data_IF_864278210650
#
_entry.id   IF_864278210650
#
_cell.length_a   1.000
_cell.length_b   1.000
_cell.length_c   1.000
_cell.angle_alpha   90.00
_cell.angle_beta   90.00
_cell.angle_gamma   90.00
#
_symmetry.space_group_name_H-M   'P 1'
#
loop_
_entity.id
_entity.type
_entity.pdbx_description
1 polymer ?
#
# COMPACT_ATOMS: atom_id res chain seq x y z
N UNK A 1 -13.89 -0.64 2.92
CA UNK A 1 -12.59 0.34 3.25
C UNK A 1 -11.39 -0.63 2.53
N UNK A 2 -10.90 0.10 1.61
CA UNK A 2 -9.74 -0.52 0.80
C UNK A 2 -8.25 0.62 1.85
N UNK A 3 -7.31 -0.52 2.34
CA UNK A 3 -6.02 -0.21 2.72
C UNK A 3 -5.13 -0.52 1.33
N UNK A 4 -4.12 0.80 1.27
CA UNK A 4 -3.42 0.91 1.07
C UNK A 4 -1.67 0.83 1.64
N UNK A 5 -0.91 0.32 1.15
CA UNK A 5 0.77 0.13 2.04
C UNK A 5 1.33 0.75 0.95
N UNK A 6 2.28 1.95 1.30
CA UNK A 6 3.37 2.77 0.34
C UNK A 6 4.47 1.62 1.02
N UNK A 7 5.47 1.11 0.10
CA UNK A 7 6.64 0.92 0.35
C UNK A 7 7.76 1.38 -0.19
N UNK A 8 8.98 1.95 0.42
CA UNK A 8 9.77 2.41 -0.17
C UNK A 8 11.51 2.14 0.33
N UNK A 9 12.32 2.39 -0.25
CA UNK A 9 13.85 2.75 0.71
C UNK A 9 13.86 3.41 0.93
N UNK A 10 12.81 4.49 0.87
CA UNK A 10 12.95 6.45 2.09
C UNK A 10 11.21 6.32 2.60
N UNK A 11 11.46 6.20 3.87
CA UNK A 11 10.38 6.81 4.65
C UNK A 11 9.65 8.24 4.13
N UNK A 12 11.08 8.95 3.55
CA UNK A 12 10.34 10.44 3.15
C UNK A 12 9.65 10.34 1.86
N UNK A 13 9.54 9.55 0.66
CA UNK A 13 9.50 9.61 -0.45
C UNK A 13 7.94 8.86 0.27
N UNK A 14 7.64 7.57 0.97
CA UNK A 14 6.52 7.24 1.48
C UNK A 14 5.22 8.61 2.17
N UNK A 15 6.40 8.91 3.26
CA UNK A 15 5.67 10.04 3.70
C UNK A 15 5.33 11.07 2.71
N UNK A 16 5.72 11.44 1.96
CA UNK A 16 5.34 12.69 0.58
C UNK A 16 4.25 12.36 -0.06
N UNK A 17 4.05 10.77 -0.90
CA UNK A 17 3.42 9.94 -1.54
C UNK A 17 2.17 10.38 -0.66
N UNK A 18 1.94 9.61 0.75
CA UNK A 18 0.69 9.67 1.56
C UNK A 18 0.00 11.22 1.66
N UNK A 19 1.25 12.14 2.05
CA UNK A 19 0.63 13.22 1.96
C UNK A 19 -0.01 14.18 1.15
N UNK A 20 0.85 13.68 -0.57
CA UNK A 20 0.06 14.37 -1.18
C UNK A 20 -1.35 13.55 -1.80
N UNK A 21 -0.84 12.39 -1.72
CA UNK A 21 -2.73 11.58 -1.99
C UNK A 21 -3.41 12.23 -0.95
N UNK A 22 -3.86 11.80 0.67
CA UNK A 22 -4.48 12.18 1.70
C UNK A 22 -4.77 14.13 1.28
N UNK A 23 -4.20 14.84 0.96
CA UNK A 23 -4.34 16.35 0.65
C UNK A 23 -5.39 16.42 -0.65
N UNK A 24 -5.18 15.00 -1.92
CA UNK A 24 -6.41 15.39 -3.08
C UNK A 24 -7.47 14.55 -3.10
N UNK A 25 -7.40 13.59 -1.98
CA UNK A 25 -8.59 12.53 -1.99
C UNK A 25 -9.21 13.14 -1.00
N UNK A 26 -8.83 13.93 0.23
CA UNK A 26 -9.94 14.36 1.36
C UNK A 26 -9.89 13.50 2.40
N UNK A 27 -10.92 13.40 3.12
CA UNK A 27 -11.65 12.40 4.13
C UNK A 27 -12.49 11.63 3.26
N UNK A 28 -12.29 10.62 3.58
CA UNK A 28 -12.77 9.08 2.86
C UNK A 28 -13.49 8.24 3.77
N UNK A 29 -14.20 7.16 4.13
CA UNK A 29 -14.34 6.19 5.03
C UNK A 29 -13.73 4.86 4.25
N UNK A 30 -13.73 5.17 2.58
CA UNK A 30 -12.99 3.84 1.78
C UNK A 30 -12.31 3.27 1.37
N UNK A 31 -11.36 4.64 2.03
CA UNK A 31 -9.68 3.69 1.93
C UNK A 31 -8.68 4.69 2.77
N UNK A 32 -8.06 3.92 2.92
CA UNK A 32 -6.77 4.23 4.27
C UNK A 32 -5.52 3.92 3.68
N UNK A 33 -4.49 5.09 3.58
CA UNK A 33 -2.99 5.45 2.97
C UNK A 33 -2.12 4.87 4.12
N UNK A 34 -1.33 3.96 4.59
CA UNK A 34 -0.43 3.71 5.27
C UNK A 34 0.53 3.53 4.41
N UNK A 35 1.95 4.59 5.39
CA UNK A 35 3.41 4.90 4.73
C UNK A 35 4.40 3.79 5.37
N UNK A 36 4.62 2.39 5.41
CA UNK A 36 5.40 1.71 5.12
C UNK A 36 6.95 1.68 4.58
N UNK A 37 7.76 3.34 4.19
CA UNK A 37 9.13 3.12 3.99
C UNK A 37 9.90 3.37 5.02
N UNK A 38 11.81 2.79 3.98
CA UNK A 38 12.32 2.84 5.08
C UNK A 38 12.38 1.76 6.37
N UNK A 39 13.32 1.71 7.04
CA UNK A 39 13.58 1.03 8.11
C UNK A 39 12.91 0.89 9.31
N UNK A 40 12.56 2.71 8.92
CA UNK A 40 11.62 2.57 10.87
C UNK A 40 12.31 3.25 11.92
N UNK A 41 13.69 3.42 11.41
CA UNK A 41 14.87 4.34 12.34
C UNK A 41 15.12 5.83 11.53
N UNK A 42 14.78 5.94 10.47
CA UNK A 42 15.03 7.33 9.82
C UNK A 42 16.14 6.75 8.82
N UNK A 43 16.74 5.58 8.94
CA UNK A 43 17.67 5.17 7.66
C UNK A 43 16.99 4.94 6.45
N UNK A 44 17.59 4.39 5.08
CA UNK A 44 17.32 4.44 3.70
C UNK A 44 17.17 3.03 3.95
N UNK A 45 16.41 2.13 3.42
CA UNK A 45 16.12 0.37 3.02
C UNK A 45 14.79 0.51 3.21
N UNK A 46 14.80 -1.46 3.57
CA UNK A 46 13.31 -1.58 3.73
C UNK A 46 13.38 -2.51 5.31
N UNK A 47 11.99 -2.87 5.36
CA UNK A 47 11.35 -3.56 7.09
C UNK A 47 10.53 -4.26 6.57
N UNK A 48 10.61 -5.62 6.47
CA UNK A 48 9.46 -6.55 6.00
C UNK A 48 8.88 -6.83 7.74
N UNK A 49 9.42 -6.42 8.17
CA UNK A 49 8.33 -6.41 9.75
C UNK A 49 7.46 -5.46 10.25
N UNK A 50 7.72 -4.64 9.51
CA UNK A 50 7.30 -2.94 9.50
C UNK A 50 5.70 -3.04 8.35
N UNK A 51 6.54 -3.41 7.64
CA UNK A 51 5.35 -4.04 6.57
C UNK A 51 4.43 -4.50 6.74
N UNK A 52 4.65 -5.74 7.61
CA UNK A 52 3.82 -6.88 8.43
C UNK A 52 2.82 -6.51 8.95
N UNK A 53 3.47 -5.23 10.12
CA UNK A 53 2.83 -4.64 11.23
C UNK A 53 1.42 -3.94 10.46
N UNK A 54 1.89 -3.34 9.18
CA UNK A 54 1.08 -2.53 8.30
C UNK A 54 -0.24 -3.19 7.60
N UNK A 55 0.08 -3.97 6.87
CA UNK A 55 -1.19 -5.54 6.69
C UNK A 55 -1.98 -5.71 7.90
N UNK A 56 -1.07 -6.19 8.91
CA UNK A 56 -1.70 -6.54 10.12
C UNK A 56 -2.99 -5.00 10.91
N UNK A 57 -2.50 -4.10 10.70
CA UNK A 57 -3.39 -2.99 11.04
C UNK A 57 -4.68 -3.14 10.29
N UNK A 58 -4.68 -3.78 8.85
CA UNK A 58 -5.55 -3.09 8.07
C UNK A 58 -6.49 -4.68 7.72
N UNK A 59 -6.83 -5.48 9.32
CA UNK A 59 -7.05 -6.17 8.94
C UNK A 59 -8.90 -5.71 9.02
N UNK A 60 -9.72 -5.28 8.83
CA UNK A 60 -10.79 -4.80 8.60
C UNK A 60 -11.51 -4.51 7.82
N UNK A 61 -9.98 -3.45 6.19
CA UNK A 61 -10.26 -3.74 5.01
C UNK A 61 -11.21 -5.06 4.63
N UNK A 62 -11.72 -4.35 3.41
CA UNK A 62 -12.07 -5.53 2.37
C UNK A 62 -10.68 -6.08 1.67
N UNK A 63 -10.18 -5.08 1.13
CA UNK A 63 -8.81 -5.68 0.37
C UNK A 63 -7.46 -4.33 1.11
N UNK A 64 -6.58 -4.99 0.68
CA UNK A 64 -4.99 -4.76 1.24
C UNK A 64 -4.00 -4.54 -0.26
N UNK A 65 -3.94 -3.23 -0.73
CA UNK A 65 -3.47 -3.20 -1.71
C UNK A 65 -1.30 -2.26 -1.75
N UNK A 66 -0.85 -3.10 -1.67
CA UNK A 66 0.80 -2.83 -1.27
C UNK A 66 1.49 -2.35 -2.89
N UNK A 67 1.81 -0.97 -2.53
CA UNK A 67 2.76 -0.42 -4.17
C UNK A 67 3.98 -0.12 -3.31
N UNK A 68 5.04 -0.37 -3.77
CA UNK A 68 6.56 -0.57 -3.74
C UNK A 68 7.00 0.13 -4.94
N UNK A 69 7.98 1.03 -4.33
CA UNK A 69 9.23 1.63 -5.85
C UNK A 69 9.93 0.56 -6.68
N UNK A 70 11.25 -0.22 -5.72
CA UNK A 70 12.15 -0.98 -6.54
C UNK A 70 12.11 -2.58 -5.72
N UNK A 71 12.96 -3.03 -6.78
CA UNK A 71 13.51 -4.35 -6.58
C UNK A 71 13.41 -4.74 -4.73
N UNK A 72 14.18 -4.28 -3.57
CA UNK A 72 14.35 -4.74 -2.79
C UNK A 72 13.12 -4.44 -1.91
N UNK A 73 12.33 -3.39 -2.39
CA UNK A 73 11.17 -3.08 -1.49
C UNK A 73 10.00 -3.73 -1.87
N UNK A 74 10.04 -5.01 -3.03
CA UNK A 74 8.98 -5.19 -3.96
C UNK A 74 9.36 -7.17 -3.04
N UNK A 75 10.76 -7.27 -2.93
CA UNK A 75 11.07 -8.53 -1.91
C UNK A 75 10.85 -8.23 -0.94
N UNK A 76 10.51 -7.36 0.12
CA UNK A 76 10.71 -7.29 1.46
C UNK A 76 8.90 -7.14 1.79
N UNK A 77 8.30 -7.24 0.71
CA UNK A 77 6.45 -6.84 0.67
C UNK A 77 6.38 -8.27 0.44
N UNK A 78 7.22 -9.03 -0.12
CA UNK A 78 6.93 -10.32 -0.63
C UNK A 78 6.76 -10.99 0.56
N UNK A 79 8.00 -10.93 1.53
CA UNK A 79 8.60 -11.51 2.50
C UNK A 79 7.55 -11.34 3.81
N UNK A 80 7.17 -10.07 3.67
CA UNK A 80 6.21 -9.79 4.59
C UNK A 80 4.61 -10.49 4.26
N UNK A 81 4.26 -10.26 3.02
CA UNK A 81 3.11 -11.54 2.85
C UNK A 81 3.13 -12.91 2.90
N UNK A 82 3.97 -13.51 3.24
CA UNK A 82 4.69 -14.79 3.18
C UNK A 82 4.38 -15.16 4.67
N UNK A 83 4.51 -14.36 5.59
CA UNK A 83 4.69 -13.82 6.98
C UNK A 83 3.17 -13.93 7.85
N UNK A 84 2.23 -13.76 6.83
CA UNK A 84 0.81 -13.60 7.15
C UNK A 84 0.53 -14.51 7.96
N UNK A 85 -0.02 -14.74 9.13
CA UNK A 85 -0.66 -16.30 9.74
C UNK A 85 -2.16 -16.38 9.28
N UNK A 86 -2.85 -15.20 9.53
CA UNK A 86 -4.28 -15.00 9.06
C UNK A 86 -4.84 -15.54 7.78
N UNK A 87 -5.50 -17.03 7.25
CA UNK A 87 -5.49 -16.93 5.73
C UNK A 87 -6.64 -16.30 5.15
N UNK A 88 -7.45 -15.12 5.42
CA UNK A 88 -8.42 -14.54 5.17
C UNK A 88 -7.57 -13.08 5.05
N UNK A 89 -6.85 -12.93 5.74
CA UNK A 89 -5.73 -11.65 5.54
C UNK A 89 -5.03 -11.94 4.15
N UNK A 90 -4.26 -12.95 4.09
CA UNK A 90 -3.62 -13.04 3.32
C UNK A 90 -4.02 -12.69 1.89
N UNK A 91 -5.67 -14.09 1.29
CA UNK A 91 -5.93 -13.83 0.80
C UNK A 91 -6.89 -12.13 -0.18
N UNK A 92 -6.70 -11.43 0.86
CA UNK A 92 -7.21 -9.96 0.80
C UNK A 92 -6.09 -8.88 0.39
N UNK A 93 -4.75 -9.26 0.51
CA UNK A 93 -3.59 -8.53 0.44
C UNK A 93 -2.77 -8.88 -0.79
N UNK A 94 -3.01 -8.19 -1.74
CA UNK A 94 -2.23 -8.20 -3.00
C UNK A 94 -0.99 -6.83 -3.49
N UNK A 95 0.02 -7.41 -3.68
CA UNK A 95 1.06 -6.66 -3.51
C UNK A 95 0.78 -6.19 -5.72
N UNK A 96 0.83 -4.71 -5.62
CA UNK A 96 0.31 -4.46 -7.28
C UNK A 96 1.27 -4.17 -7.80
N UNK A 97 0.87 -4.81 -9.29
CA UNK A 97 2.06 -4.60 -10.14
C UNK A 97 2.22 -2.82 -11.02
N UNK A 98 2.80 -2.41 -10.43
CA UNK A 98 1.93 -0.86 -10.92
C UNK A 98 3.27 0.34 -10.34
N UNK A 99 3.58 1.42 -10.99
CA UNK A 99 4.79 2.30 -10.19
C UNK A 99 3.84 2.79 -8.81
N UNK A 100 4.92 2.98 -8.10
CA UNK A 100 4.31 3.72 -6.63
C UNK A 100 3.70 4.61 -6.82
N UNK A 101 4.14 5.57 -7.23
CA UNK A 101 3.63 7.48 -7.06
C UNK A 101 2.07 7.42 -7.76
N UNK A 102 2.19 7.15 -9.17
CA UNK A 102 0.99 6.67 -9.97
C UNK A 102 0.02 5.79 -10.10
N UNK A 103 0.72 4.32 -9.42
CA UNK A 103 -0.32 3.27 -8.99
C UNK A 103 -1.00 3.68 -8.10
N UNK A 104 -0.39 4.52 -6.48
CA UNK A 104 -1.30 4.18 -5.36
C UNK A 104 -1.98 5.23 -5.38
N UNK A 105 -1.70 6.11 -6.27
CA UNK A 105 -2.36 7.91 -6.41
C UNK A 105 -3.74 7.25 -7.42
N UNK A 106 -3.73 6.72 -7.96
CA UNK A 106 -4.75 6.19 -8.84
C UNK A 106 -5.92 5.27 -8.20
N UNK A 107 -5.36 4.41 -7.21
CA UNK A 107 -5.76 3.45 -6.64
C UNK A 107 -6.77 4.14 -5.82
N UNK A 108 -6.23 4.94 -4.79
CA UNK A 108 -6.77 5.81 -3.59
C UNK A 108 -7.83 6.70 -4.30
N UNK A 109 -7.57 7.31 -5.22
CA UNK A 109 -8.64 7.96 -5.73
C UNK A 109 -10.18 7.19 -6.25
N UNK A 110 -10.06 6.20 -6.67
CA UNK A 110 -11.27 5.17 -7.21
C UNK A 110 -11.47 4.45 -5.76
N UNK A 111 -10.82 3.90 -5.10
CA UNK A 111 -11.48 3.73 -3.50
C UNK A 111 -11.96 4.54 -2.66
N UNK A 112 -11.35 6.25 -2.99
CA UNK A 112 -12.17 7.13 -2.62
C UNK A 112 -13.83 7.02 -2.87
N UNK A 113 -14.03 6.71 -3.84
CA UNK A 113 -15.59 6.74 -4.41
C UNK A 113 -16.20 5.15 -4.37
N UNK A 114 -15.62 4.40 -3.74
CA UNK A 114 -16.01 3.64 -3.26
C UNK A 114 -16.24 2.37 -4.60
N UNK A 115 -14.98 2.41 -5.29
CA UNK A 115 -14.96 1.74 -6.57
C UNK A 115 -14.21 0.04 -5.99
N UNK A 116 -14.30 -0.94 -6.82
CA UNK A 116 -13.52 -2.25 -6.41
C UNK A 116 -12.73 -2.35 -6.55
N UNK A 117 -12.02 -3.49 -5.69
CA UNK A 117 -10.65 -3.88 -5.89
C UNK A 117 -10.67 -3.98 -7.79
N UNK A 118 -11.48 -5.12 -8.50
CA UNK A 118 -12.06 -5.43 -9.51
C UNK A 118 -11.30 -4.26 -10.84
N UNK A 119 -12.15 -3.14 -10.37
CA UNK A 119 -12.09 -1.87 -10.95
C UNK A 119 -10.34 -1.32 -10.94
N UNK A 120 -10.50 -1.10 -9.49
CA UNK A 120 -8.88 -0.54 -9.66
C UNK A 120 -8.13 -1.31 -10.16
N UNK A 121 -7.98 -2.26 -10.21
CA UNK A 121 -6.64 -3.10 -10.85
C UNK A 121 -6.89 -2.96 -12.40
N UNK A 122 -8.09 -3.18 -12.60
CA UNK A 122 -8.21 -2.47 -14.46
C UNK A 122 -7.52 -1.28 -14.67
N UNK A 123 -7.97 -0.40 -13.78
CA UNK A 123 -7.06 1.20 -14.08
C UNK A 123 -5.60 1.48 -13.71
N UNK A 124 -4.87 0.25 -13.52
CA UNK A 124 -3.50 -0.06 -13.11
C UNK A 124 -2.89 -0.66 -14.46
N UNK A 125 -3.33 -0.68 -15.64
CA UNK A 125 -2.64 -0.60 -16.93
C UNK A 125 -2.55 0.60 -17.93
N UNK A 126 -3.70 1.68 -16.86
CA UNK A 126 -3.24 2.69 -17.29
C UNK A 126 -2.00 4.01 -16.87
N UNK A 127 -1.75 3.36 -16.00
CA UNK A 127 -0.66 4.32 -15.22
C UNK A 127 0.98 3.70 -15.41
#
# INVERSE_FOLDING_TARGET
MIGVILVSHSEKITEGVKEMIEEMVGDSPHVTIISAGGTGDGRLGTNSLMILEAIQSLEEATDVLIFGDIGSAILCAETAMDLIEDDELREKTLLVDAPLVEGAFAAAVQASVNCSREDILKEMANV
#
